data_IF_444368875896
#
_entry.id   IF_444368875896
#
_cell.length_a   1.000
_cell.length_b   1.000
_cell.length_c   1.000
_cell.angle_alpha   90.00
_cell.angle_beta   90.00
_cell.angle_gamma   90.00
#
_symmetry.space_group_name_H-M   'P 1'
#
loop_
_entity.id
_entity.type
_entity.pdbx_description
1 polymer ?
#
# COMPACT_ATOMS: atom_id res chain seq x y z
N UNK A 1 -15.93 19.19 -15.88
CA UNK A 1 -15.61 20.51 -15.35
C UNK A 1 -14.08 20.55 -14.80
N UNK A 2 -13.41 21.57 -15.11
CA UNK A 2 -11.94 21.82 -15.18
C UNK A 2 -11.03 21.64 -13.51
N UNK A 3 -12.73 21.91 -12.68
CA UNK A 3 -12.13 21.62 -11.06
C UNK A 3 -11.79 20.37 -10.60
N UNK A 4 -12.12 19.57 -11.91
CA UNK A 4 -12.10 17.83 -11.05
C UNK A 4 -10.67 18.03 -11.09
N UNK A 5 -9.82 16.83 -10.38
CA UNK A 5 -8.80 16.42 -10.50
C UNK A 5 -8.76 14.90 -11.45
N UNK A 6 -8.37 14.79 -12.11
CA UNK A 6 -8.12 13.39 -13.12
C UNK A 6 -7.51 12.64 -12.35
N UNK A 7 -7.57 11.50 -11.65
CA UNK A 7 -7.04 10.54 -11.03
C UNK A 7 -7.39 9.39 -9.97
N UNK A 8 -6.64 8.73 -9.32
CA UNK A 8 -7.57 8.49 -8.30
C UNK A 8 -7.64 8.93 -7.23
N UNK A 9 -9.22 8.79 -6.58
CA UNK A 9 -9.06 9.66 -5.59
C UNK A 9 -9.06 9.19 -4.11
N UNK A 10 -8.65 7.84 -4.27
CA UNK A 10 -7.71 7.10 -2.70
C UNK A 10 -7.29 4.98 -3.36
N UNK A 11 -6.68 4.66 -2.98
CA UNK A 11 -5.97 3.71 -3.84
C UNK A 11 -5.79 2.79 -2.36
N UNK A 12 -6.73 1.58 -2.56
CA UNK A 12 -6.94 0.67 -1.47
C UNK A 12 -6.15 -0.79 -2.02
N UNK A 13 -5.03 -1.02 -1.31
CA UNK A 13 -4.36 -2.45 -1.19
C UNK A 13 -4.20 -3.45 -0.52
N UNK A 14 -5.01 -4.48 -1.03
CA UNK A 14 -4.80 -5.78 0.02
C UNK A 14 -3.72 -6.47 -0.15
N UNK A 15 -2.96 -7.14 0.63
CA UNK A 15 -1.68 -7.96 0.46
C UNK A 15 -1.92 -9.10 1.10
N UNK A 16 -1.91 -10.16 0.63
CA UNK A 16 -1.86 -11.59 0.20
C UNK A 16 -0.85 -12.48 1.07
N UNK A 17 -0.21 -12.94 1.95
CA UNK A 17 1.15 -13.39 2.23
C UNK A 17 1.15 -14.39 2.87
N UNK A 18 1.57 -15.56 2.66
CA UNK A 18 2.12 -16.78 2.69
C UNK A 18 3.42 -17.10 3.44
N UNK A 19 3.91 -17.56 4.29
CA UNK A 19 5.21 -17.85 4.91
C UNK A 19 5.15 -18.64 5.94
N UNK A 20 6.02 -19.36 6.50
CA UNK A 20 6.65 -20.14 7.41
C UNK A 20 6.94 -19.57 9.08
N UNK A 21 6.15 -18.06 9.28
CA UNK A 21 6.30 -17.10 9.72
C UNK A 21 4.83 -16.66 10.43
N UNK A 22 5.10 -16.31 11.66
CA UNK A 22 3.91 -15.69 12.24
C UNK A 22 3.24 -14.45 11.55
N UNK A 23 1.79 -14.01 11.95
CA UNK A 23 1.21 -12.99 10.96
C UNK A 23 1.65 -11.63 11.27
N UNK A 24 2.27 -11.72 12.36
CA UNK A 24 2.83 -10.32 12.85
C UNK A 24 4.32 -9.94 12.22
N UNK A 25 4.92 -11.15 11.64
CA UNK A 25 6.29 -11.06 11.38
C UNK A 25 6.10 -11.04 9.81
N UNK A 26 5.46 -11.61 9.11
CA UNK A 26 4.56 -11.49 7.81
C UNK A 26 4.29 -9.77 7.15
N UNK A 27 3.47 -9.11 8.07
CA UNK A 27 2.83 -7.37 8.34
C UNK A 27 4.39 -6.95 8.23
N UNK A 28 5.49 -7.48 8.87
CA UNK A 28 6.70 -6.17 9.29
C UNK A 28 7.45 -6.80 7.49
N UNK A 29 7.13 -7.57 6.93
CA UNK A 29 7.79 -7.48 5.44
C UNK A 29 7.09 -7.24 4.80
N UNK A 30 6.02 -7.00 4.71
CA UNK A 30 5.16 -5.99 3.49
C UNK A 30 5.30 -4.23 4.11
N UNK A 31 5.42 -4.03 5.27
CA UNK A 31 5.54 -2.60 5.90
C UNK A 31 7.27 -2.54 5.47
N UNK A 32 8.28 -3.11 5.57
CA UNK A 32 9.28 -3.10 4.63
C UNK A 32 9.72 -2.62 3.72
N UNK A 33 8.53 -3.78 3.08
CA UNK A 33 8.50 -3.36 0.90
C UNK A 33 7.62 -1.92 0.90
N UNK A 34 6.81 -1.70 1.38
CA UNK A 34 6.43 -0.14 1.59
C UNK A 34 6.78 0.64 1.47
N UNK A 35 7.82 0.74 2.52
CA UNK A 35 9.07 2.02 3.02
C UNK A 35 10.03 2.03 2.27
N UNK A 36 10.29 1.16 1.63
CA UNK A 36 11.45 1.25 0.39
C UNK A 36 10.72 0.58 -1.23
N UNK A 37 9.98 1.16 -1.41
CA UNK A 37 9.14 1.18 -2.75
C UNK A 37 9.28 2.60 -3.02
N UNK A 38 9.95 3.27 -3.72
CA UNK A 38 9.61 4.21 -4.75
C UNK A 38 8.15 4.70 -5.63
N UNK A 39 8.01 3.45 -5.81
CA UNK A 39 6.34 3.52 -6.71
C UNK A 39 5.39 4.00 -5.73
N UNK A 40 5.44 3.79 -4.49
CA UNK A 40 4.53 3.71 -3.44
C UNK A 40 5.08 5.46 -2.85
N UNK A 41 5.64 5.78 -3.05
CA UNK A 41 6.31 7.03 -2.80
C UNK A 41 5.93 7.95 -3.34
N UNK A 42 5.94 7.46 -4.78
CA UNK A 42 5.38 8.22 -5.85
C UNK A 42 3.78 8.69 -6.01
N UNK A 43 3.10 7.44 -5.75
CA UNK A 43 1.72 7.34 -5.18
C UNK A 43 1.18 7.96 -4.03
N UNK A 44 1.80 8.02 -2.81
CA UNK A 44 1.22 8.14 -1.75
C UNK A 44 1.47 9.68 -1.45
N UNK A 45 2.12 10.48 -2.32
CA UNK A 45 2.95 12.07 -2.25
C UNK A 45 1.08 12.65 -3.13
N UNK A 46 0.27 12.15 -3.97
CA UNK A 46 -0.64 12.70 -4.28
C UNK A 46 -1.80 11.92 -4.19
N UNK A 47 -2.08 10.62 -3.55
CA UNK A 47 -3.19 10.19 -3.20
C UNK A 47 -3.39 9.13 -2.21
N UNK A 48 -4.59 9.08 -1.60
CA UNK A 48 -4.26 8.59 0.02
C UNK A 48 -4.24 7.21 -0.62
N UNK A 49 -3.23 6.48 0.07
CA UNK A 49 -2.95 5.12 -0.24
C UNK A 49 -2.90 4.34 1.00
N UNK A 50 -4.01 3.62 1.51
CA UNK A 50 -4.10 2.16 2.43
C UNK A 50 -3.54 0.77 2.13
N UNK A 51 -2.68 0.53 3.05
CA UNK A 51 -2.33 -0.88 3.03
C UNK A 51 -2.62 -1.84 4.10
N UNK A 52 -3.44 -3.23 3.65
CA UNK A 52 -4.09 -4.19 4.56
C UNK A 52 -3.57 -5.68 4.22
N UNK A 53 -2.93 -6.17 5.26
CA UNK A 53 -2.43 -7.43 5.23
C UNK A 53 -3.66 -7.98 5.37
N UNK A 54 -3.86 -9.30 5.00
CA UNK A 54 -4.97 -10.27 5.01
C UNK A 54 -4.04 -11.75 5.40
N UNK A 55 -5.04 -12.61 5.78
CA UNK A 55 -4.59 -13.70 6.59
C UNK A 55 -4.63 -14.99 5.23
#
# INVERSE_FOLDING_TARGET
DPTVRNGYQGIEMKVRIEGDADTADLKKVVERSVSRSAVFDMLSNGTNVSVEVEE
#
